data_IF_274967294289
#
_entry.id   IF_274967294289
#
_cell.length_a   1.000
_cell.length_b   1.000
_cell.length_c   1.000
_cell.angle_alpha   90.00
_cell.angle_beta   90.00
_cell.angle_gamma   90.00
#
_symmetry.space_group_name_H-M   'P 1'
#
loop_
_entity.id
_entity.type
_entity.pdbx_description
1 polymer ?
#
# COMPACT_ATOMS: atom_id res chain seq x y z
N UNK A 1 4.27 -33.90 -19.51
CA UNK A 1 3.77 -32.48 -19.64
C UNK A 1 2.78 -32.61 -18.16
N UNK A 2 3.30 -31.88 -17.20
CA UNK A 2 2.28 -31.79 -15.79
C UNK A 2 1.22 -30.88 -16.32
N UNK A 3 0.10 -31.12 -16.04
CA UNK A 3 -1.44 -30.28 -15.80
C UNK A 3 -0.92 -29.90 -14.56
N UNK A 4 -1.56 -28.08 -15.14
CA UNK A 4 -1.55 -27.08 -13.82
C UNK A 4 -2.23 -27.45 -12.70
N UNK A 5 -3.23 -28.39 -12.66
CA UNK A 5 -3.75 -28.88 -11.60
C UNK A 5 -2.92 -29.57 -10.31
N UNK A 6 -1.74 -30.41 -11.30
CA UNK A 6 -0.62 -30.68 -10.13
C UNK A 6 -0.01 -29.94 -9.85
N UNK A 7 0.65 -28.85 -10.64
CA UNK A 7 1.41 -28.13 -9.68
C UNK A 7 0.71 -27.17 -8.63
N UNK A 8 -0.95 -26.59 -8.73
CA UNK A 8 -1.36 -26.43 -7.34
C UNK A 8 -1.85 -26.78 -6.10
N UNK A 9 -1.09 -28.02 -6.56
CA UNK A 9 -0.99 -28.80 -4.50
C UNK A 9 0.00 -28.77 -4.18
N UNK A 10 1.37 -28.12 -4.79
CA UNK A 10 2.41 -27.64 -3.96
C UNK A 10 2.06 -26.64 -3.06
N UNK A 11 2.83 -26.93 -1.56
CA UNK A 11 1.64 -25.47 -0.26
C UNK A 11 2.78 -24.22 -1.15
N UNK A 12 2.07 -23.26 -0.74
CA UNK A 12 2.28 -22.04 -1.13
C UNK A 12 3.84 -21.10 -0.29
N UNK A 13 4.12 -21.80 0.73
CA UNK A 13 5.05 -21.23 1.50
C UNK A 13 6.68 -21.48 0.71
N UNK A 14 6.86 -22.41 -0.17
CA UNK A 14 7.95 -22.43 -1.09
C UNK A 14 8.22 -21.29 -1.97
N UNK A 15 7.11 -20.50 -2.29
CA UNK A 15 7.60 -19.45 -3.44
C UNK A 15 8.71 -18.49 -2.59
N UNK A 16 8.67 -18.51 -1.67
CA UNK A 16 9.73 -17.17 -0.83
C UNK A 16 11.41 -17.86 -0.70
N UNK A 17 11.28 -19.40 -0.50
CA UNK A 17 12.74 -20.38 -0.20
C UNK A 17 12.94 -20.63 -1.11
N UNK A 18 13.76 -20.64 -2.22
CA UNK A 18 14.09 -21.44 -3.04
C UNK A 18 14.54 -22.67 -2.95
N UNK A 19 15.51 -22.97 -2.23
CA UNK A 19 16.03 -24.04 -1.24
C UNK A 19 15.10 -24.83 -0.83
N UNK A 20 13.88 -24.82 -0.09
CA UNK A 20 12.72 -25.45 0.23
C UNK A 20 11.59 -25.68 -0.99
N UNK A 21 11.97 -24.91 -1.60
CA UNK A 21 11.33 -25.45 -3.17
C UNK A 21 11.80 -26.29 -4.15
N UNK A 22 13.12 -26.33 -4.12
CA UNK A 22 13.82 -27.16 -4.94
C UNK A 22 13.39 -28.78 -4.42
N UNK A 23 13.91 -28.86 -2.33
CA UNK A 23 13.85 -30.24 -2.33
C UNK A 23 12.62 -30.39 -2.30
N UNK A 24 11.16 -29.49 -1.98
CA UNK A 24 9.97 -30.31 -2.23
C UNK A 24 9.47 -30.54 -3.84
N UNK A 25 9.96 -30.43 -4.35
CA UNK A 25 9.66 -30.56 -5.74
C UNK A 25 11.07 -31.67 -6.95
N UNK A 26 12.14 -31.70 -5.85
CA UNK A 26 13.01 -33.31 -6.04
C UNK A 26 12.38 -33.60 -5.49
N UNK A 27 11.39 -34.46 -4.62
CA UNK A 27 11.30 -35.10 -3.97
C UNK A 27 9.84 -35.92 -4.92
N UNK A 28 9.37 -34.88 -6.04
CA UNK A 28 8.34 -35.28 -6.43
C UNK A 28 8.65 -35.79 -8.12
N UNK A 29 9.50 -34.92 -8.38
CA UNK A 29 9.87 -35.17 -9.44
C UNK A 29 11.19 -35.03 -10.14
N UNK A 30 11.87 -35.10 -11.65
CA UNK A 30 13.06 -35.53 -11.72
C UNK A 30 13.69 -33.96 -11.68
N UNK A 31 15.87 -33.94 -11.68
CA UNK A 31 16.00 -32.47 -11.34
C UNK A 31 15.75 -31.86 -12.42
N UNK A 32 15.29 -32.27 -13.99
CA UNK A 32 15.58 -31.70 -15.14
C UNK A 32 14.47 -30.93 -15.03
N UNK A 33 13.54 -31.41 -14.60
CA UNK A 33 11.81 -31.03 -14.53
C UNK A 33 11.66 -29.85 -13.51
N UNK A 34 12.69 -30.02 -12.66
CA UNK A 34 12.68 -29.07 -11.88
C UNK A 34 13.11 -27.40 -12.00
N UNK A 35 14.09 -28.20 -12.84
CA UNK A 35 14.75 -26.80 -13.05
C UNK A 35 14.04 -25.94 -14.61
N UNK A 36 13.40 -26.88 -15.25
CA UNK A 36 12.54 -26.40 -16.19
C UNK A 36 11.46 -25.51 -15.68
N UNK A 37 11.01 -26.18 -14.45
CA UNK A 37 9.97 -25.23 -13.97
C UNK A 37 10.32 -24.17 -13.00
N UNK A 38 11.16 -23.96 -12.91
CA UNK A 38 11.76 -23.04 -11.77
C UNK A 38 12.13 -21.83 -12.90
N UNK A 39 12.95 -22.08 -14.05
CA UNK A 39 13.18 -21.24 -15.09
C UNK A 39 11.79 -20.24 -15.38
N UNK A 40 11.13 -21.33 -16.42
CA UNK A 40 9.54 -20.64 -16.99
C UNK A 40 8.40 -20.54 -15.99
N UNK A 41 8.46 -20.75 -14.28
CA UNK A 41 7.52 -19.87 -13.20
C UNK A 41 7.67 -19.38 -12.70
N UNK A 42 9.03 -19.83 -11.94
CA UNK A 42 9.69 -18.91 -10.48
C UNK A 42 10.34 -17.95 -10.86
N UNK A 43 11.11 -17.47 -11.29
CA UNK A 43 12.09 -16.55 -11.96
C UNK A 43 11.77 -15.79 -12.23
N UNK A 44 10.62 -16.07 -13.78
CA UNK A 44 9.67 -14.36 -13.98
C UNK A 44 8.96 -14.06 -13.14
N UNK A 45 8.35 -14.91 -11.66
CA UNK A 45 7.86 -14.22 -10.25
C UNK A 45 8.80 -13.46 -9.80
N UNK A 46 9.57 -14.01 -9.90
CA UNK A 46 10.77 -13.31 -8.86
C UNK A 46 11.57 -12.06 -9.49
N UNK A 47 11.29 -11.63 -10.43
CA UNK A 47 11.67 -10.85 -11.40
C UNK A 47 11.07 -9.45 -11.48
N UNK A 48 9.33 -9.97 -11.74
CA UNK A 48 8.29 -9.47 -11.17
C UNK A 48 8.20 -8.48 -9.82
N UNK A 49 8.56 -9.29 -9.08
CA UNK A 49 8.44 -9.23 -8.01
C UNK A 49 9.32 -8.06 -7.00
N UNK A 50 10.66 -8.04 -8.12
CA UNK A 50 11.77 -7.26 -8.02
C UNK A 50 11.60 -5.80 -8.55
N UNK A 51 10.97 -6.17 -9.83
CA UNK A 51 10.45 -4.48 -10.26
C UNK A 51 9.13 -3.67 -9.23
N UNK A 52 8.31 -4.53 -8.45
CA UNK A 52 7.69 -4.33 -7.79
C UNK A 52 8.48 -3.37 -6.46
N UNK A 53 9.14 -4.02 -6.25
CA UNK A 53 10.41 -3.55 -4.72
C UNK A 53 11.14 -2.26 -5.14
N UNK A 54 11.50 -2.31 -6.34
CA UNK A 54 11.89 -1.04 -7.05
C UNK A 54 10.87 -0.14 -7.20
N UNK A 55 9.67 -0.02 -7.32
CA UNK A 55 8.86 1.07 -7.81
C UNK A 55 8.09 1.05 -6.00
N UNK A 56 8.65 0.54 -5.33
CA UNK A 56 8.48 1.18 -4.02
C UNK A 56 8.69 2.12 -3.52
N UNK A 57 10.56 1.34 -3.53
CA UNK A 57 11.60 2.70 -3.24
C UNK A 57 11.44 3.82 -4.01
N UNK A 58 10.76 3.85 -5.09
CA UNK A 58 10.91 4.73 -6.02
C UNK A 58 10.02 5.77 -5.44
N UNK A 59 8.62 5.33 -5.25
CA UNK A 59 7.43 6.07 -4.79
C UNK A 59 7.89 6.81 -3.00
N UNK A 60 8.48 5.81 -2.29
CA UNK A 60 9.22 6.08 -0.91
C UNK A 60 10.18 7.18 -0.99
N UNK A 61 10.83 7.24 -2.07
CA UNK A 61 12.21 8.07 -1.85
C UNK A 61 11.50 9.52 -2.30
N UNK A 62 10.15 9.90 -3.31
CA UNK A 62 9.41 11.03 -3.81
C UNK A 62 8.88 11.29 -2.78
N UNK A 63 8.33 10.82 -1.94
CA UNK A 63 7.65 11.02 -0.10
C UNK A 63 8.54 11.62 0.91
N UNK A 64 9.74 10.92 1.16
CA UNK A 64 11.09 11.43 1.23
C UNK A 64 11.84 12.71 1.33
N UNK A 65 11.15 13.15 -0.27
CA UNK A 65 11.82 14.84 -0.79
C UNK A 65 10.98 15.35 -0.66
N UNK A 66 9.38 14.96 -0.71
CA UNK A 66 8.56 15.87 -0.52
C UNK A 66 8.34 16.50 1.24
N UNK A 67 9.18 15.50 2.12
CA UNK A 67 8.84 15.65 3.17
C UNK A 67 9.59 16.54 3.82
N UNK A 68 10.70 16.33 3.38
CA UNK A 68 12.23 17.69 3.76
C UNK A 68 11.93 19.12 2.77
N UNK A 69 11.30 19.14 1.94
CA UNK A 69 10.77 20.05 1.35
C UNK A 69 9.89 20.75 2.15
N UNK A 70 8.84 20.53 2.53
CA UNK A 70 7.61 20.81 3.46
C UNK A 70 7.56 21.27 4.37
N UNK A 71 8.97 20.45 5.17
CA UNK A 71 9.04 20.88 6.46
C UNK A 71 10.11 22.44 7.24
N UNK A 72 10.85 22.35 5.95
CA UNK A 72 11.55 23.92 5.76
C UNK A 72 10.52 24.81 5.81
N UNK A 73 9.26 24.80 4.82
CA UNK A 73 7.83 25.19 4.77
C UNK A 73 7.42 25.49 5.65
N UNK A 74 6.83 24.75 6.59
CA UNK A 74 5.78 24.64 7.23
C UNK A 74 6.43 24.88 9.00
N UNK A 75 7.91 24.67 9.26
CA UNK A 75 8.25 24.14 10.30
C UNK A 75 7.88 22.85 10.95
N UNK A 76 7.86 22.15 10.51
CA UNK A 76 6.52 21.00 10.69
C UNK A 76 6.82 19.76 9.42
N UNK A 77 6.93 18.79 10.16
CA UNK A 77 6.57 17.13 9.14
C UNK A 77 5.53 16.93 8.66
N UNK A 78 4.76 16.91 7.72
CA UNK A 78 3.33 16.48 7.31
C UNK A 78 2.90 15.27 7.33
N UNK A 79 4.53 14.20 6.79
CA UNK A 79 4.70 13.55 7.13
C UNK A 79 5.35 12.48 8.68
N UNK A 80 4.05 11.64 9.29
CA UNK A 80 4.79 10.84 10.26
C UNK A 80 5.37 9.64 10.18
N UNK A 81 4.76 8.99 8.95
CA UNK A 81 5.91 7.83 8.58
C UNK A 81 5.34 7.18 7.65
N UNK A 82 6.15 6.31 6.66
CA UNK A 82 5.87 5.82 5.70
C UNK A 82 6.27 4.30 5.78
N UNK A 83 5.00 3.59 5.55
CA UNK A 83 4.91 2.20 5.55
C UNK A 83 4.87 1.65 4.12
N UNK A 84 5.50 0.47 3.58
CA UNK A 84 5.82 -0.37 2.25
C UNK A 84 5.31 -1.38 2.27
N UNK A 85 4.52 -1.84 1.71
CA UNK A 85 4.24 -3.41 1.78
C UNK A 85 4.49 -4.10 0.43
N UNK A 86 4.74 -5.32 0.37
CA UNK A 86 4.47 -6.28 -1.18
C UNK A 86 3.88 -7.53 -0.94
N UNK A 87 2.95 -7.16 -1.50
CA UNK A 87 1.87 -8.41 -1.36
C UNK A 87 2.13 -9.57 -1.62
N UNK A 88 1.93 -10.76 -0.34
CA UNK A 88 2.02 -11.96 -0.01
C UNK A 88 1.77 -13.00 -1.48
N UNK A 89 2.62 -14.04 -1.99
CA UNK A 89 2.20 -14.63 -2.91
C UNK A 89 1.01 -14.86 -2.92
N UNK A 90 0.65 -15.57 -1.27
CA UNK A 90 -0.96 -16.49 -1.26
C UNK A 90 -1.90 -15.35 -1.67
N UNK A 91 -1.85 -14.28 -1.00
CA UNK A 91 -2.24 -13.07 -0.96
C UNK A 91 -3.07 -12.40 -2.60
N UNK A 92 -1.93 -12.63 -3.43
CA UNK A 92 -1.37 -12.69 -5.00
C UNK A 92 -2.72 -13.69 -5.04
N UNK A 93 -2.23 -15.39 -5.33
CA UNK A 93 -3.07 -16.01 -5.82
C UNK A 93 -4.48 -16.04 -5.00
N UNK A 94 -4.83 -15.92 -3.87
CA UNK A 94 -6.38 -15.75 -3.63
C UNK A 94 -7.20 -14.75 -4.23
N UNK A 95 -6.56 -13.62 -4.51
CA UNK A 95 -7.18 -12.33 -4.96
C UNK A 95 -7.38 -12.54 -6.85
N UNK A 96 -6.31 -13.64 -7.22
CA UNK A 96 -6.55 -13.83 -9.09
C UNK A 96 -7.49 -15.10 -9.03
N UNK A 97 -7.68 -16.04 -8.20
CA UNK A 97 -8.79 -16.86 -7.97
C UNK A 97 -9.80 -16.77 -7.74
N UNK A 98 -9.97 -15.68 -6.65
CA UNK A 98 -11.27 -15.31 -6.31
C UNK A 98 -12.07 -13.91 -7.70
N UNK A 99 -10.97 -13.52 -8.34
CA UNK A 99 -11.92 -12.79 -9.32
C UNK A 99 -11.54 -13.59 -10.83
N UNK A 100 -11.39 -15.02 -11.03
CA UNK A 100 -11.00 -15.93 -12.28
C UNK A 100 -10.19 -15.50 -13.35
N UNK A 101 -9.12 -15.19 -12.59
CA UNK A 101 -8.08 -14.87 -13.68
C UNK A 101 -6.78 -15.92 -13.41
N UNK A 102 -6.48 -15.85 -14.59
CA UNK A 102 -5.20 -17.25 -14.49
C UNK A 102 -4.07 -17.30 -13.64
N UNK A 103 -3.32 -17.98 -13.00
CA UNK A 103 -2.34 -17.78 -12.21
C UNK A 103 -1.09 -17.47 -12.79
N UNK A 104 -1.12 -16.36 -13.99
CA UNK A 104 0.11 -16.14 -14.57
C UNK A 104 0.90 -14.82 -14.24
N UNK A 105 2.29 -14.75 -14.63
CA UNK A 105 2.86 -13.26 -14.21
C UNK A 105 2.31 -12.38 -15.07
N UNK A 106 1.76 -12.28 -16.01
CA UNK A 106 0.46 -11.51 -17.09
C UNK A 106 -0.40 -10.89 -16.51
N UNK A 107 -0.71 -12.14 -16.01
CA UNK A 107 -2.57 -12.05 -15.00
C UNK A 107 -1.97 -11.49 -14.08
N UNK A 108 -1.18 -11.13 -13.11
CA UNK A 108 -0.91 -10.14 -11.69
C UNK A 108 -0.28 -8.94 -12.79
N UNK A 109 0.32 -8.80 -13.78
CA UNK A 109 0.96 -7.29 -14.16
C UNK A 109 -0.59 -6.71 -13.87
N UNK A 110 -1.27 -7.37 -15.55
CA UNK A 110 -2.36 -6.70 -15.84
C UNK A 110 -3.45 -6.63 -14.67
N UNK A 111 -4.10 -7.19 -14.56
CA UNK A 111 -5.43 -7.73 -13.30
C UNK A 111 -5.32 -7.14 -11.79
N UNK A 112 -3.68 -6.75 -11.14
CA UNK A 112 -3.65 -6.52 -9.78
C UNK A 112 -2.89 -4.90 -9.98
N UNK A 113 -3.38 -4.39 -9.39
CA UNK A 113 -3.11 -2.96 -9.23
C UNK A 113 -2.30 -2.66 -7.69
N UNK A 114 -2.32 -3.58 -6.37
CA UNK A 114 -2.18 -3.39 -5.34
C UNK A 114 -0.91 -4.37 -4.90
N UNK A 115 0.02 -4.58 -6.18
CA UNK A 115 1.22 -5.21 -5.74
C UNK A 115 2.33 -4.75 -4.68
N UNK A 116 2.62 -3.53 -5.19
CA UNK A 116 3.36 -2.74 -4.53
C UNK A 116 2.60 -1.77 -3.83
N UNK A 117 2.42 -1.74 -2.30
CA UNK A 117 1.50 -0.61 -1.94
C UNK A 117 2.31 0.08 -0.91
N UNK A 118 2.36 1.64 -0.93
CA UNK A 118 2.99 2.75 0.03
C UNK A 118 1.83 3.03 0.86
N UNK A 119 2.36 3.19 2.32
CA UNK A 119 1.13 3.95 2.99
C UNK A 119 1.57 5.32 3.47
N UNK A 120 1.48 6.38 3.27
CA UNK A 120 1.73 7.52 3.88
C UNK A 120 0.98 7.87 5.06
N UNK A 121 1.43 8.12 6.56
CA UNK A 121 0.92 8.50 7.54
C UNK A 121 1.14 10.01 7.64
N UNK A 122 0.02 10.54 7.56
CA UNK A 122 -0.01 12.24 7.91
C UNK A 122 -0.43 12.92 8.99
N UNK A 123 -0.01 13.55 9.71
CA UNK A 123 -0.78 14.51 11.19
C UNK A 123 -2.08 14.85 10.88
N UNK A 124 -2.76 15.73 9.91
CA UNK A 124 -3.77 15.76 9.27
C UNK A 124 -4.53 15.63 8.14
N UNK A 125 -5.49 15.88 7.71
CA UNK A 125 -6.14 15.78 6.59
C UNK A 125 -5.96 16.13 5.38
N UNK A 126 -5.41 17.76 6.03
CA UNK A 126 -5.09 19.03 5.15
C UNK A 126 -3.68 18.69 4.57
N UNK A 127 -3.20 17.74 5.12
CA UNK A 127 -1.73 17.31 4.86
C UNK A 127 -1.84 16.51 3.67
N UNK A 128 -2.58 15.58 3.80
CA UNK A 128 -3.10 14.20 3.04
C UNK A 128 -3.26 15.18 1.51
N UNK A 129 -4.35 15.95 1.34
CA UNK A 129 -4.29 16.57 0.20
C UNK A 129 -3.48 17.30 -0.91
N UNK A 130 -2.47 17.91 0.53
CA UNK A 130 -1.17 18.75 -0.23
C UNK A 130 -0.24 17.67 -0.56
N UNK A 131 -0.11 16.74 0.05
CA UNK A 131 0.98 15.49 -0.65
C UNK A 131 0.58 15.18 -1.62
N UNK A 132 -0.74 14.32 -2.03
CA UNK A 132 -1.19 14.28 -2.76
C UNK A 132 -1.05 14.89 -4.26
N UNK A 133 -1.29 16.15 -3.81
CA UNK A 133 -1.34 17.10 -4.80
C UNK A 133 -0.03 17.48 -5.38
N UNK A 134 1.36 17.51 -4.23
CA UNK A 134 2.45 17.82 -4.63
C UNK A 134 3.10 16.45 -5.67
N UNK A 135 2.20 15.29 -5.03
CA UNK A 135 3.35 13.97 -5.22
C UNK A 135 2.52 13.78 -7.31
N UNK A 136 1.14 14.07 -7.40
CA UNK A 136 0.97 13.78 -8.55
C UNK A 136 1.14 14.87 -9.57
N UNK A 137 2.42 16.13 -9.43
CA UNK A 137 1.93 17.32 -10.21
C UNK A 137 3.73 16.59 -10.78
N UNK A 138 4.12 15.60 -9.97
CA UNK A 138 5.55 14.98 -10.60
C UNK A 138 5.55 14.45 -11.79
N UNK A 139 6.25 15.06 -12.81
CA UNK A 139 6.35 14.51 -14.76
C UNK A 139 6.54 12.67 -14.53
N UNK A 140 6.85 12.36 -13.74
CA UNK A 140 6.82 10.82 -14.23
C UNK A 140 6.36 10.11 -13.83
N UNK A 141 4.76 10.94 -12.63
CA UNK A 141 3.88 10.28 -11.66
C UNK A 141 2.76 9.94 -13.02
N UNK A 142 1.60 8.86 -13.41
CA UNK A 142 0.81 9.02 -14.03
C UNK A 142 -0.38 8.44 -12.79
N UNK A 143 -1.55 9.44 -12.93
CA UNK A 143 -2.05 8.67 -12.04
C UNK A 143 -3.48 7.31 -12.76
N UNK A 144 -3.69 6.65 -12.57
CA UNK A 144 -4.54 5.99 -13.14
C UNK A 144 -6.13 5.46 -12.45
N UNK A 145 -5.90 5.66 -11.02
CA UNK A 145 -7.29 5.70 -10.20
C UNK A 145 -6.84 6.41 -9.12
N UNK A 146 -8.18 7.23 -8.84
CA UNK A 146 -8.36 8.02 -7.23
C UNK A 146 -9.91 7.48 -6.51
N UNK A 147 -9.84 6.95 -5.17
CA UNK A 147 -10.51 6.54 -4.37
C UNK A 147 -10.35 7.39 -3.26
N UNK A 148 -11.71 8.27 -3.30
CA UNK A 148 -11.17 9.24 -1.63
C UNK A 148 -12.33 8.68 -0.80
N UNK A 149 -12.06 7.79 0.12
CA UNK A 149 -12.85 7.85 1.13
C UNK A 149 -12.68 8.69 2.49
N UNK A 150 -11.87 9.12 2.41
CA UNK A 150 -11.91 10.63 3.37
C UNK A 150 -13.45 11.09 3.04
N UNK A 151 -13.58 12.19 2.15
CA UNK A 151 -14.58 12.77 1.67
C UNK A 151 -15.92 11.81 1.39
N UNK A 152 -15.61 10.39 1.13
CA UNK A 152 -16.82 9.19 0.73
C UNK A 152 -16.61 8.46 2.10
N UNK A 153 -16.63 7.87 3.18
CA UNK A 153 -16.27 7.11 4.00
C UNK A 153 -16.96 6.11 3.24
N UNK A 154 -16.17 4.53 3.62
CA UNK A 154 -16.98 3.25 3.41
C UNK A 154 -18.23 2.84 4.32
N UNK A 155 -19.23 1.77 4.36
CA UNK A 155 -20.26 1.80 5.08
C UNK A 155 -19.88 1.61 6.74
N UNK A 156 -18.43 0.78 6.33
CA UNK A 156 -17.94 0.57 7.89
C UNK A 156 -17.47 1.55 8.62
N UNK A 157 -17.21 2.67 7.82
CA UNK A 157 -16.61 3.66 8.31
C UNK A 157 -15.30 4.15 7.80
N UNK A 158 -14.41 3.22 7.18
CA UNK A 158 -13.17 2.90 6.72
C UNK A 158 -13.17 4.93 6.03
N UNK A 159 -11.91 5.29 6.33
CA UNK A 159 -11.36 6.65 5.99
C UNK A 159 -9.96 6.08 5.22
N UNK A 160 -9.51 6.91 4.42
CA UNK A 160 -8.69 6.74 3.70
C UNK A 160 -8.20 7.26 2.40
N UNK A 161 -7.38 8.10 1.65
CA UNK A 161 -7.37 8.37 0.08
C UNK A 161 -6.32 7.49 -0.52
N UNK A 162 -7.20 6.92 -1.57
CA UNK A 162 -6.04 5.72 -2.17
C UNK A 162 -5.35 5.73 -3.50
N UNK A 163 -4.63 6.41 -4.23
CA UNK A 163 -4.31 6.35 -5.91
C UNK A 163 -3.73 5.09 -6.05
N UNK A 164 -4.12 4.88 -7.24
CA UNK A 164 -3.44 3.78 -7.96
C UNK A 164 -2.35 4.81 -8.94
N UNK A 165 -1.12 4.76 -8.86
CA UNK A 165 -0.24 5.44 -9.47
C UNK A 165 0.68 4.13 -10.69
N UNK A 166 0.93 5.21 -11.94
CA UNK A 166 2.50 4.08 -12.57
C UNK A 166 3.22 4.92 -12.39
N UNK A 167 4.53 4.29 -12.24
CA UNK A 167 5.92 5.85 -11.68
C UNK A 167 6.99 4.36 -12.79
N UNK A 168 8.00 4.69 -13.54
CA UNK A 168 9.02 4.24 -14.13
C UNK A 168 9.83 4.00 -13.14
N UNK A 169 10.74 2.89 -12.93
CA UNK A 169 11.90 1.69 -12.74
C UNK A 169 12.76 2.17 -13.80
N UNK A 170 13.77 2.60 -13.38
CA UNK A 170 15.19 2.80 -14.32
C UNK A 170 16.08 1.36 -14.05
N UNK A 171 16.03 0.41 -14.41
CA UNK A 171 17.21 -1.00 -14.54
C UNK A 171 18.23 -0.67 -14.92
N UNK A 172 19.19 -1.36 -15.42
CA UNK A 172 20.38 -1.17 -15.73
C UNK A 172 20.46 -1.57 -17.38
N UNK A 173 19.40 -1.81 -17.70
CA UNK A 173 19.03 -1.95 -19.72
C UNK A 173 18.24 -1.57 -20.15
N UNK A 174 16.91 -1.09 -19.11
CA UNK A 174 15.78 -1.07 -19.80
C UNK A 174 14.79 0.17 -18.58
N UNK A 175 13.95 0.73 -18.79
CA UNK A 175 13.18 1.54 -18.15
C UNK A 175 11.66 0.56 -18.32
N UNK A 176 11.35 0.68 -17.62
CA UNK A 176 9.76 -0.49 -16.92
C UNK A 176 8.92 0.58 -16.34
N UNK A 177 7.75 0.74 -16.74
CA UNK A 177 6.21 1.21 -15.81
C UNK A 177 6.13 0.47 -15.46
N UNK A 178 5.77 0.30 -13.58
CA UNK A 178 5.16 -0.32 -12.85
C UNK A 178 3.93 0.54 -11.65
N UNK A 179 3.31 -0.51 -11.56
CA UNK A 179 1.91 -0.18 -10.58
C UNK A 179 2.21 0.01 -9.38
N UNK A 180 2.19 1.29 -8.86
CA UNK A 180 2.01 1.45 -6.91
C UNK A 180 0.45 2.13 -6.31
N UNK A 181 0.28 1.06 -5.52
CA UNK A 181 -1.26 1.66 -4.88
C UNK A 181 -0.66 2.52 -3.39
N UNK A 182 -0.93 3.85 -3.36
CA UNK A 182 -0.35 5.01 -2.54
C UNK A 182 -1.48 4.80 -1.02
N UNK A 183 -1.67 4.68 0.26
CA UNK A 183 -2.72 4.98 0.47
C UNK A 183 -2.36 6.05 1.29
N UNK A 184 -3.23 7.16 1.77
CA UNK A 184 -3.18 8.53 2.84
C UNK A 184 -3.65 8.11 3.84
N UNK A 185 -3.32 8.38 4.85
CA UNK A 185 -4.15 8.48 6.47
C UNK A 185 -3.72 9.21 7.56
N UNK A 186 -4.70 10.14 8.45
CA UNK A 186 -3.64 10.14 9.29
C UNK A 186 -3.43 9.17 10.12
N UNK A 187 -2.90 9.63 12.05
CA UNK A 187 -2.90 9.15 12.41
C UNK A 187 -3.64 7.90 13.21
N UNK A 188 -4.96 9.11 12.86
CA UNK A 188 -6.29 8.43 13.81
C UNK A 188 -7.00 7.33 12.61
N UNK A 189 -6.89 7.34 11.31
CA UNK A 189 -7.41 6.86 10.10
C UNK A 189 -6.49 5.09 10.41
N UNK A 190 -5.24 5.39 10.52
CA UNK A 190 -4.20 4.35 10.37
C UNK A 190 -4.84 3.41 11.68
N UNK A 191 -4.65 3.71 12.69
CA UNK A 191 -4.90 3.13 14.00
C UNK A 191 -6.32 2.58 13.70
N UNK A 192 -7.09 3.12 12.97
CA UNK A 192 -8.38 2.59 13.60
C UNK A 192 -8.56 1.52 12.22
N UNK A 193 -8.09 1.54 11.20
CA UNK A 193 -7.94 0.38 10.15
C UNK A 193 -7.53 -0.56 10.56
N UNK A 194 -6.33 -0.42 11.59
CA UNK A 194 -4.68 -1.26 11.61
C UNK A 194 -5.91 -2.57 13.08
N UNK A 195 -6.81 -1.86 13.41
CA UNK A 195 -7.53 -2.84 15.26
C UNK A 195 -8.84 -3.50 14.45
N UNK A 196 -9.42 -2.55 13.23
CA UNK A 196 -10.69 -3.25 12.46
C UNK A 196 -10.23 -4.27 11.81
N UNK A 197 -9.44 -4.22 11.24
CA UNK A 197 -8.72 -5.60 10.52
C UNK A 197 -8.20 -6.61 11.42
N UNK A 198 -7.93 -6.47 12.96
CA UNK A 198 -7.64 -7.18 13.52
C UNK A 198 -8.79 -7.93 14.34
N UNK A 199 -9.63 -7.30 14.64
CA UNK A 199 -10.48 -7.71 14.97
C UNK A 199 -11.76 -8.41 14.05
N UNK A 200 -11.99 -8.05 12.91
CA UNK A 200 -12.45 -8.65 12.04
C UNK A 200 -11.93 -9.85 11.57
N UNK A 201 -10.75 -10.26 11.33
CA UNK A 201 -9.91 -11.51 11.17
C UNK A 201 -10.12 -12.48 11.94
N UNK A 202 -10.70 -12.29 13.75
CA UNK A 202 -11.48 -13.20 14.23
C UNK A 202 -13.33 -13.50 13.70
N UNK A 203 -12.95 -14.53 12.91
CA UNK A 203 -14.50 -14.68 12.03
C UNK A 203 -15.72 -14.88 12.75
N UNK A 204 -15.42 -15.86 13.74
CA UNK A 204 -16.41 -16.23 14.71
C UNK A 204 -16.37 -15.63 16.39
N UNK A 205 -16.79 -13.98 16.12
CA UNK A 205 -16.80 -13.30 17.23
C UNK A 205 -18.53 -13.83 17.52
N UNK A 206 -18.75 -13.75 19.01
CA UNK A 206 -21.19 -13.99 18.86
C UNK A 206 -20.72 -12.47 18.53
N UNK A 207 -22.03 -11.70 19.07
CA UNK A 207 -22.59 -10.65 18.48
C UNK A 207 -21.79 -9.59 17.44
N UNK A 208 -21.43 -10.03 16.22
CA UNK A 208 -20.89 -9.52 15.38
C UNK A 208 -21.64 -8.13 14.91
N UNK A 209 -22.84 -7.93 15.07
CA UNK A 209 -23.39 -6.86 14.75
C UNK A 209 -23.17 -5.86 15.58
N UNK A 210 -22.99 -5.96 17.17
CA UNK A 210 -22.93 -4.98 18.17
C UNK A 210 -20.91 -3.87 17.67
N UNK A 211 -20.81 -6.01 17.82
CA UNK A 211 -19.21 -5.34 17.12
C UNK A 211 -18.67 -4.45 15.46
N UNK A 212 -19.78 -4.53 14.72
CA UNK A 212 -19.81 -4.02 13.56
C UNK A 212 -20.27 -2.32 13.74
N UNK A 213 -21.34 -2.24 14.30
CA UNK A 213 -21.98 -0.91 15.22
C UNK A 213 -20.81 -0.06 16.06
N UNK A 214 -20.45 -0.95 17.10
CA UNK A 214 -18.92 0.14 17.57
C UNK A 214 -17.99 0.33 16.72
N UNK A 215 -17.21 -0.24 16.08
CA UNK A 215 -15.94 -0.31 14.87
C UNK A 215 -16.26 1.30 14.14
N UNK A 216 -17.72 1.03 13.64
CA UNK A 216 -18.33 2.72 13.12
C UNK A 216 -18.22 3.45 14.04
N UNK A 217 -19.21 3.40 15.23
CA UNK A 217 -18.91 4.53 16.12
C UNK A 217 -17.34 5.38 16.50
N UNK A 218 -16.21 4.15 16.98
CA UNK A 218 -14.96 4.18 16.68
C UNK A 218 -14.12 5.49 15.93
N UNK A 219 -14.81 5.04 14.51
CA UNK A 219 -14.38 5.75 13.14
C UNK A 219 -14.99 7.07 13.35
N UNK A 220 -16.46 7.15 13.40
CA UNK A 220 -16.66 8.75 13.75
C UNK A 220 -16.50 9.24 14.96
N UNK A 221 -15.59 8.84 15.72
CA UNK A 221 -15.38 9.45 16.86
C UNK A 221 -13.71 9.94 16.42
N UNK A 222 -12.82 8.92 15.71
CA UNK A 222 -11.60 9.23 14.91
C UNK A 222 -11.89 10.42 14.14
N UNK A 223 -13.02 10.54 12.97
CA UNK A 223 -12.81 11.87 12.39
C UNK A 223 -12.94 12.98 12.80
N UNK A 224 -14.12 12.58 14.14
CA UNK A 224 -14.34 14.06 14.42
C UNK A 224 -12.76 14.67 15.76
N UNK A 225 -12.19 13.66 16.15
CA UNK A 225 -10.83 14.03 17.18
C UNK A 225 -9.61 14.53 15.76
N UNK A 226 -10.32 14.43 14.56
CA UNK A 226 -8.64 14.60 13.34
C UNK A 226 -9.36 16.26 13.04
N UNK A 227 -10.83 16.52 12.96
CA UNK A 227 -11.09 17.60 12.28
C UNK A 227 -10.91 18.71 13.78
N UNK A 228 -10.93 18.02 15.06
CA UNK A 228 -10.56 18.98 16.07
C UNK A 228 -8.83 19.44 16.27
N UNK A 229 -8.32 18.38 16.07
CA UNK A 229 -6.72 18.61 15.95
C UNK A 229 -6.36 19.18 14.83
N UNK A 230 -6.84 19.20 14.21
CA UNK A 230 -6.43 20.22 12.57
C UNK A 230 -6.95 21.65 12.95
N UNK A 231 -8.01 21.97 13.68
CA UNK A 231 -8.77 23.68 13.94
C UNK A 231 -7.46 23.82 15.41
N UNK A 232 -7.02 23.14 16.36
CA UNK A 232 -6.28 23.45 17.24
C UNK A 232 -4.71 23.87 16.36
N UNK A 233 -4.43 22.91 15.70
CA UNK A 233 -2.81 23.22 14.84
C UNK A 233 -3.24 24.83 13.66
N UNK A 234 -4.35 25.22 13.29
CA UNK A 234 -4.43 26.09 12.45
C UNK A 234 -4.48 27.55 13.53
N UNK A 235 -5.15 27.49 14.61
CA UNK A 235 -5.22 28.73 15.66
C UNK A 235 -3.50 28.60 16.23
N UNK A 236 -2.64 27.67 16.43
CA UNK A 236 -1.19 27.74 16.79
C UNK A 236 -0.45 28.39 15.70
N UNK A 237 -0.57 28.38 14.34
CA UNK A 237 -0.03 28.42 13.35
C UNK A 237 -0.07 30.05 13.38
N UNK A 238 -1.02 30.81 13.36
CA UNK A 238 -1.87 32.03 13.72
C UNK A 238 -0.83 32.58 14.52
N UNK A 239 -0.87 31.85 15.73
CA UNK A 239 -0.35 32.80 16.93
C UNK A 239 0.84 33.28 16.47
N UNK A 240 1.79 32.02 16.04
CA UNK A 240 2.83 32.02 15.56
C UNK A 240 3.41 33.27 14.93
N UNK A 241 2.53 33.28 13.12
CA UNK A 241 2.40 34.37 12.85
C UNK A 241 2.64 35.54 12.82
N UNK A 242 1.58 35.77 14.15
CA UNK A 242 1.36 37.18 14.53
C UNK A 242 2.81 38.06 15.81
N UNK A 243 3.30 36.86 16.34
CA UNK A 243 4.19 37.12 16.87
C UNK A 243 5.70 37.56 16.00
N UNK A 244 5.57 36.82 15.03
CA UNK A 244 7.08 37.36 14.03
C UNK A 244 6.23 38.29 13.27
N UNK A 245 5.61 38.77 13.30
CA UNK A 245 4.95 40.32 12.98
C UNK A 245 5.00 41.16 13.53
N UNK A 246 4.71 40.90 14.90
CA UNK A 246 5.33 42.07 16.12
C UNK A 246 6.56 42.32 16.62
N UNK A 247 7.67 41.56 16.07
CA UNK A 247 9.03 41.57 16.58
C UNK A 247 9.82 41.97 15.41
N UNK A 248 9.50 42.21 14.11
CA UNK A 248 9.95 42.82 12.82
C UNK A 248 9.17 44.33 13.01
N UNK A 249 8.65 44.97 13.48
CA UNK A 249 7.78 45.94 13.59
C UNK A 249 8.52 46.57 14.75
#
# INVERSE_FOLDING_TARGET
MLSTKELMTVPIRPLVDRTYLEQVLLSRFSHGEVQQWVQKYFQPYRELMSYYRCAIMEVETKFNVLNEELSLQYDRNPIETIKTRLKSPESIMEKLSRRGYPLTVESIEKNLNDIAGVRVICSHPADIYKLSEAFLRQDDITLLERKDYIANPKPNGYRSLHLIVETPIFLHDQKRLMKVEVQFRTISMDWWASLEHKIRYKKNLPEMEYVEHELYECAEISAQLDARMEKLQKIAAQATEGKDRALSS
#
